data_IF_141657279679
#
_entry.id   IF_141657279679
#
_cell.length_a   1.000
_cell.length_b   1.000
_cell.length_c   1.000
_cell.angle_alpha   90.00
_cell.angle_beta   90.00
_cell.angle_gamma   90.00
#
_symmetry.space_group_name_H-M   'P 1'
#
loop_
_entity.id
_entity.type
_entity.pdbx_description
1 polymer ?
#
# COMPACT_ATOMS: atom_id res chain seq x y z
N UNK A 1 -11.28 -74.64 15.05
CA UNK A 1 -10.40 -73.20 15.76
C UNK A 1 -9.51 -72.42 14.91
N UNK A 2 -9.72 -72.71 13.52
CA UNK A 2 -8.42 -71.68 12.63
C UNK A 2 -9.40 -70.42 11.99
N UNK A 3 -10.67 -70.25 11.78
CA UNK A 3 -11.16 -69.50 10.42
C UNK A 3 -11.69 -68.30 11.37
N UNK A 4 -11.76 -67.63 12.69
CA UNK A 4 -12.40 -66.70 13.21
C UNK A 4 -10.68 -65.57 13.36
N UNK A 5 -9.48 -66.16 13.70
CA UNK A 5 -8.08 -65.41 13.88
C UNK A 5 -8.16 -64.68 12.26
N UNK A 6 -8.32 -65.30 11.37
CA UNK A 6 -7.81 -64.60 9.69
C UNK A 6 -8.88 -63.57 9.34
N UNK A 7 -10.07 -63.40 9.96
CA UNK A 7 -11.12 -62.94 9.99
C UNK A 7 -10.89 -60.98 10.63
N UNK A 8 -10.35 -61.13 11.63
CA UNK A 8 -9.99 -60.16 12.61
C UNK A 8 -8.32 -59.06 11.91
N UNK A 9 -7.68 -60.11 11.71
CA UNK A 9 -6.23 -59.54 11.11
C UNK A 9 -6.70 -58.72 9.93
N UNK A 10 -7.47 -58.57 9.03
CA UNK A 10 -8.37 -58.39 7.65
C UNK A 10 -8.60 -57.49 7.85
N UNK A 11 -9.74 -56.69 9.04
CA UNK A 11 -9.68 -55.46 9.25
C UNK A 11 -9.65 -54.44 9.73
N UNK A 12 -7.86 -55.49 10.85
CA UNK A 12 -6.94 -54.35 11.16
C UNK A 12 -6.45 -53.75 10.14
N UNK A 13 -5.92 -54.26 9.07
CA UNK A 13 -5.29 -53.45 7.91
C UNK A 13 -5.85 -52.96 7.25
N UNK A 14 -7.13 -53.24 7.02
CA UNK A 14 -8.20 -52.15 6.08
C UNK A 14 -8.60 -51.09 6.54
N UNK A 15 -8.52 -50.91 8.58
CA UNK A 15 -8.86 -49.44 9.12
C UNK A 15 -7.71 -48.93 9.44
N UNK A 16 -6.20 -49.30 8.91
CA UNK A 16 -5.35 -48.60 8.96
C UNK A 16 -5.07 -48.02 7.45
N UNK A 17 -5.22 -48.66 6.91
CA UNK A 17 -5.19 -47.87 5.16
C UNK A 17 -6.11 -46.65 4.77
N UNK A 18 -7.65 -46.65 5.37
CA UNK A 18 -8.53 -45.71 5.20
C UNK A 18 -7.75 -44.77 6.36
N UNK A 19 -6.86 -44.43 7.33
CA UNK A 19 -6.76 -43.70 8.28
C UNK A 19 -5.66 -42.91 7.69
N UNK A 20 -4.20 -43.61 6.77
CA UNK A 20 -2.99 -43.03 6.41
C UNK A 20 -3.86 -42.01 5.15
N UNK A 21 -4.75 -42.52 4.63
CA UNK A 21 -5.45 -41.67 3.60
C UNK A 21 -6.11 -40.57 3.84
N UNK A 22 -6.69 -40.39 4.85
CA UNK A 22 -7.71 -39.22 5.65
C UNK A 22 -6.64 -38.87 6.15
N UNK A 23 -5.06 -38.60 6.76
CA UNK A 23 -4.15 -38.04 7.23
C UNK A 23 -3.48 -37.55 5.69
N UNK A 24 -3.57 -38.26 4.82
CA UNK A 24 -2.86 -37.09 3.64
C UNK A 24 -4.07 -36.47 3.30
N UNK A 25 -5.17 -36.66 2.79
CA UNK A 25 -6.37 -35.42 2.70
C UNK A 25 -6.57 -34.69 3.48
N UNK A 26 -6.36 -34.11 4.69
CA UNK A 26 -6.49 -33.46 5.84
C UNK A 26 -4.80 -32.54 5.18
N UNK A 27 -3.71 -32.98 4.80
CA UNK A 27 -2.95 -32.31 4.67
C UNK A 27 -2.97 -31.47 3.15
N UNK A 28 -3.59 -32.05 2.14
CA UNK A 28 -3.66 -31.66 0.70
C UNK A 28 -4.14 -30.32 0.94
N UNK A 29 -5.81 -30.81 1.80
CA UNK A 29 -6.75 -29.99 2.26
C UNK A 29 -5.95 -28.00 2.54
N UNK A 30 -5.12 -28.35 4.11
CA UNK A 30 -4.23 -27.23 3.94
C UNK A 30 -3.36 -26.32 2.92
N UNK A 31 -2.85 -27.20 2.02
CA UNK A 31 -2.13 -26.40 1.19
C UNK A 31 -2.43 -25.64 0.05
N UNK A 32 -3.63 -25.89 -0.72
CA UNK A 32 -4.58 -25.31 -1.24
C UNK A 32 -5.04 -23.75 -1.67
N UNK A 33 -5.01 -23.49 -0.26
CA UNK A 33 -5.80 -21.65 -0.29
C UNK A 33 -4.39 -20.74 0.12
N UNK A 34 -3.35 -20.90 -0.32
CA UNK A 34 -2.75 -20.04 -0.67
C UNK A 34 -2.24 -19.72 -2.51
N UNK A 35 -3.04 -19.10 -2.89
CA UNK A 35 -2.53 -18.53 -4.15
C UNK A 35 -3.86 -18.23 -5.10
N UNK A 36 -4.94 -17.50 -5.13
CA UNK A 36 -5.78 -16.80 -5.29
C UNK A 36 -4.16 -15.62 -6.43
N UNK A 37 -3.80 -15.94 -7.39
CA UNK A 37 -3.54 -14.73 -7.80
C UNK A 37 -4.74 -13.81 -8.20
N UNK A 38 -3.86 -13.09 -7.41
CA UNK A 38 -4.88 -11.91 -7.36
C UNK A 38 -5.14 -11.40 -8.81
N UNK A 39 -5.70 -11.20 -9.07
CA UNK A 39 -6.37 -10.60 -10.71
C UNK A 39 -5.88 -9.19 -10.87
N UNK A 40 -5.12 -8.88 -12.01
CA UNK A 40 -4.54 -7.46 -11.79
C UNK A 40 -5.92 -6.18 -12.32
N UNK A 41 -6.45 -6.46 -11.07
CA UNK A 41 -7.65 -5.40 -10.88
C UNK A 41 -6.91 -4.44 -11.82
N UNK A 42 -7.80 -3.57 -12.86
CA UNK A 42 -7.30 -2.07 -13.51
C UNK A 42 -7.81 -1.19 -11.84
N UNK A 43 -6.57 -1.07 -11.54
CA UNK A 43 -6.37 0.24 -10.66
C UNK A 43 -7.29 1.25 -11.40
N UNK A 44 -8.09 1.99 -10.87
CA UNK A 44 -8.77 3.21 -11.35
C UNK A 44 -8.53 4.06 -10.50
N UNK A 45 -7.70 5.21 -10.82
CA UNK A 45 -7.29 6.17 -9.83
C UNK A 45 -8.04 7.40 -11.00
N UNK A 46 -8.57 7.80 -9.88
CA UNK A 46 -9.73 8.62 -10.02
C UNK A 46 -8.97 10.25 -9.15
N UNK A 47 -9.59 11.21 -9.93
CA UNK A 47 -8.49 12.46 -9.36
C UNK A 47 -10.00 13.47 -9.09
N UNK A 48 -10.21 14.24 -8.32
CA UNK A 48 -11.01 15.36 -8.21
C UNK A 48 -10.56 16.89 -7.64
N UNK A 49 -10.66 17.33 -7.52
CA UNK A 49 -10.12 18.84 -7.30
C UNK A 49 -10.65 19.79 -6.17
N UNK A 50 -10.85 18.69 -4.79
CA UNK A 50 -11.30 19.15 -3.97
C UNK A 50 -10.00 19.04 -2.19
N UNK A 51 -10.21 19.62 -1.49
CA UNK A 51 -9.65 19.28 -0.19
C UNK A 51 -10.37 17.53 0.07
N UNK A 52 -9.31 17.12 0.13
CA UNK A 52 -9.87 15.23 1.24
C UNK A 52 -10.42 16.12 2.47
N UNK A 53 -11.63 15.94 2.47
CA UNK A 53 -12.35 16.09 3.78
C UNK A 53 -12.04 14.81 5.11
N UNK A 54 -11.65 13.36 4.79
CA UNK A 54 -11.73 12.41 5.41
C UNK A 54 -10.54 11.86 5.78
N UNK A 55 -9.28 12.46 5.47
CA UNK A 55 -7.99 12.50 5.03
C UNK A 55 -7.36 12.59 6.63
N UNK A 56 -6.21 12.01 7.09
CA UNK A 56 -5.62 12.29 8.20
C UNK A 56 -4.13 13.10 7.15
N UNK A 57 -3.81 14.19 8.15
CA UNK A 57 -2.74 14.96 7.88
C UNK A 57 -1.62 14.03 7.89
N UNK A 58 -0.94 13.96 7.10
CA UNK A 58 0.62 13.50 6.49
C UNK A 58 1.36 13.96 6.99
N UNK A 59 2.54 14.09 8.10
CA UNK A 59 3.62 14.69 8.53
C UNK A 59 4.96 14.18 7.87
N UNK A 60 4.88 15.02 7.10
CA UNK A 60 6.03 14.11 6.13
C UNK A 60 7.99 15.60 7.17
N UNK A 61 8.81 14.55 6.53
CA UNK A 61 10.01 14.65 7.23
C UNK A 61 11.05 14.91 5.88
N UNK A 62 12.32 15.13 6.20
CA UNK A 62 13.23 15.37 4.89
C UNK A 62 13.87 13.80 5.12
N UNK A 63 13.48 12.83 5.54
CA UNK A 63 13.55 11.01 5.70
C UNK A 63 12.83 10.24 4.82
N UNK A 64 11.43 11.24 4.65
CA UNK A 64 10.68 10.66 4.16
C UNK A 64 10.51 11.13 1.99
N UNK A 65 11.67 11.87 1.73
CA UNK A 65 11.51 12.47 0.56
C UNK A 65 13.27 12.09 0.45
N UNK A 66 13.14 11.61 -0.72
CA UNK A 66 14.66 11.15 -1.80
C UNK A 66 14.33 12.19 -2.90
N UNK A 67 15.39 12.77 -3.54
CA UNK A 67 15.86 13.65 -4.59
C UNK A 67 14.78 14.49 -4.60
N UNK A 68 14.36 15.36 -3.50
CA UNK A 68 13.91 16.89 -2.94
C UNK A 68 14.31 17.36 -1.64
N UNK A 69 13.27 18.39 -1.30
CA UNK A 69 13.45 18.75 -0.25
C UNK A 69 12.13 19.04 0.53
N UNK A 70 12.08 19.02 1.59
CA UNK A 70 11.09 19.66 2.24
C UNK A 70 11.05 20.78 2.93
N UNK A 71 10.71 22.15 2.65
CA UNK A 71 11.13 23.28 3.17
C UNK A 71 10.11 23.93 4.09
N UNK A 72 10.51 24.46 5.04
CA UNK A 72 9.47 24.93 6.42
C UNK A 72 8.85 26.10 5.63
N UNK A 73 7.21 26.30 6.20
CA UNK A 73 6.31 27.23 5.53
C UNK A 73 6.78 28.35 5.69
N UNK A 74 7.45 28.94 6.45
CA UNK A 74 8.07 30.53 6.65
C UNK A 74 8.95 30.81 5.00
N UNK A 75 9.10 29.92 4.48
CA UNK A 75 10.16 30.15 3.29
C UNK A 75 9.63 30.26 2.33
N UNK A 76 9.21 31.52 1.65
CA UNK A 76 8.08 31.55 0.41
C UNK A 76 8.93 30.91 -1.01
N UNK A 77 10.18 31.21 -1.21
CA UNK A 77 10.99 30.34 -2.64
C UNK A 77 12.26 29.67 -2.00
N UNK A 78 12.58 28.69 -2.71
CA UNK A 78 13.07 27.75 -2.70
C UNK A 78 14.21 26.86 -4.11
N UNK A 79 14.99 27.30 -4.26
CA UNK A 79 15.56 26.70 -5.74
C UNK A 79 14.64 26.34 -6.93
N UNK A 80 14.06 27.83 -6.91
CA UNK A 80 13.07 28.34 -8.66
C UNK A 80 11.48 27.72 -7.74
N UNK A 81 11.55 27.19 -6.55
CA UNK A 81 9.93 26.94 -6.60
C UNK A 81 9.40 27.54 -5.67
N UNK A 82 8.15 27.90 -6.20
CA UNK A 82 7.29 28.99 -4.88
C UNK A 82 6.55 28.08 -4.39
N UNK A 83 6.34 28.77 -2.92
CA UNK A 83 5.71 27.93 -1.95
C UNK A 83 4.19 27.64 -2.36
N UNK A 84 3.83 26.87 -2.27
CA UNK A 84 1.63 27.17 -2.61
C UNK A 84 1.24 28.79 -1.48
N UNK A 85 -0.53 28.94 -1.93
CA UNK A 85 -0.77 29.45 -1.13
C UNK A 85 -1.40 28.36 0.24
N UNK A 86 -1.75 28.89 1.34
CA UNK A 86 -2.37 28.05 2.58
C UNK A 86 -1.40 26.48 2.48
N UNK A 87 -0.21 26.76 2.35
CA UNK A 87 0.40 25.63 3.64
C UNK A 87 0.79 25.72 4.66
N UNK A 88 -0.09 24.24 4.99
CA UNK A 88 0.17 24.07 6.91
C UNK A 88 1.32 23.27 6.85
N UNK A 89 2.04 23.48 7.86
CA UNK A 89 3.73 22.74 8.07
C UNK A 89 4.58 22.61 7.02
N UNK A 90 5.50 21.82 6.72
CA UNK A 90 6.30 21.74 5.53
C UNK A 90 5.52 21.45 4.16
N UNK A 91 6.04 22.44 3.25
CA UNK A 91 6.25 21.53 1.81
C UNK A 91 7.21 21.57 1.08
N UNK A 92 7.32 20.30 0.14
CA UNK A 92 7.76 19.50 -0.71
C UNK A 92 7.82 20.87 -2.00
N UNK A 93 9.18 20.90 -2.20
CA UNK A 93 10.12 21.56 -3.07
C UNK A 93 11.10 20.60 -4.12
N UNK A 94 10.59 20.11 -5.01
CA UNK A 94 11.07 19.33 -6.23
C UNK A 94 12.24 20.10 -7.04
N UNK A 95 13.67 20.35 -6.48
CA UNK A 95 14.35 20.42 -7.59
C UNK A 95 15.77 19.40 -7.82
N UNK A 96 15.55 18.91 -8.43
CA UNK A 96 16.80 17.98 -8.73
C UNK A 96 17.81 18.41 -9.35
N UNK A 97 18.97 18.42 -9.12
CA UNK A 97 19.84 19.20 -9.90
C UNK A 97 20.22 19.75 -11.34
N UNK A 98 19.52 20.53 -11.31
CA UNK A 98 19.75 21.69 -12.78
C UNK A 98 18.99 20.76 -13.89
N UNK A 99 19.11 19.50 -13.67
CA UNK A 99 18.46 18.71 -15.37
C UNK A 99 17.72 17.86 -15.21
N UNK A 100 16.28 18.08 -14.32
CA UNK A 100 15.00 17.29 -14.05
C UNK A 100 15.80 16.96 -13.11
N UNK A 101 14.37 15.74 -12.43
CA UNK A 101 14.06 14.45 -11.83
C UNK A 101 13.02 14.58 -10.85
N UNK A 102 13.42 13.91 -9.54
CA UNK A 102 12.11 13.48 -9.29
C UNK A 102 12.36 13.39 -8.12
N UNK A 103 11.72 14.17 -6.96
CA UNK A 103 11.23 14.13 -5.31
C UNK A 103 10.04 12.69 -5.28
N UNK A 104 10.93 11.65 -4.71
CA UNK A 104 9.93 10.43 -4.20
C UNK A 104 9.52 10.99 -3.11
N UNK A 105 8.51 10.80 -2.14
CA UNK A 105 7.89 10.62 -1.59
C UNK A 105 7.18 8.86 -1.05
N UNK A 106 8.14 8.11 -0.15
CA UNK A 106 7.94 6.86 0.01
C UNK A 106 6.58 7.47 1.13
N UNK A 107 5.36 6.12 1.09
CA UNK A 107 4.09 6.15 1.64
C UNK A 107 4.37 5.22 2.81
N UNK A 108 5.23 3.99 1.90
CA UNK A 108 5.30 2.46 2.97
C UNK A 108 6.04 3.60 4.09
N UNK A 109 6.25 3.14 5.17
CA UNK A 109 6.75 3.85 6.64
C UNK A 109 6.83 4.86 7.08
N UNK A 110 5.39 5.80 6.22
CA UNK A 110 5.22 7.39 7.20
C UNK A 110 4.17 6.77 8.28
N UNK A 111 4.64 7.06 9.35
CA UNK A 111 3.63 7.34 10.47
C UNK A 111 2.73 6.02 10.97
N UNK A 112 2.17 6.03 10.17
CA UNK A 112 0.82 4.36 10.27
C UNK A 112 0.95 3.51 8.82
N UNK A 113 1.03 4.06 7.99
CA UNK A 113 1.24 3.56 6.30
C UNK A 113 1.71 2.35 5.91
N UNK A 114 2.05 1.32 6.94
CA UNK A 114 2.84 0.18 6.44
C UNK A 114 2.18 -0.27 5.22
N UNK A 115 0.73 -0.91 5.07
CA UNK A 115 0.07 -0.98 3.99
C UNK A 115 -0.22 -0.04 2.97
N UNK A 116 -0.08 1.28 3.03
CA UNK A 116 -0.11 2.52 1.97
C UNK A 116 -1.19 3.25 2.21
N UNK A 117 -1.88 4.04 1.07
CA UNK A 117 -2.74 4.82 1.72
C UNK A 117 -4.26 4.49 0.64
N UNK A 118 -5.42 4.30 0.96
CA UNK A 118 -6.36 3.94 0.13
C UNK A 118 -6.69 5.50 -1.08
N UNK A 119 -6.26 6.32 -0.56
CA UNK A 119 -6.35 7.79 -0.98
C UNK A 119 -5.63 8.83 -0.46
N UNK A 120 -4.89 9.80 -1.06
CA UNK A 120 -4.02 10.59 -0.78
C UNK A 120 -4.20 11.50 -1.68
N UNK A 121 -4.39 13.15 -0.61
CA UNK A 121 -4.41 14.63 -1.55
C UNK A 121 -3.78 15.20 -1.06
N UNK A 122 -3.01 16.13 -1.69
CA UNK A 122 -2.31 17.60 -1.36
C UNK A 122 -2.35 18.50 -2.29
N UNK A 123 -1.79 19.73 -1.68
CA UNK A 123 -2.11 20.90 -2.78
C UNK A 123 -0.58 20.96 -3.35
N UNK A 124 -1.47 20.80 -4.49
CA UNK A 124 -0.47 21.21 -5.91
C UNK A 124 -0.64 22.75 -5.66
N UNK A 125 1.32 23.46 -6.31
CA UNK A 125 1.29 24.56 -6.39
C UNK A 125 1.18 25.34 -7.63
N UNK A 126 2.11 24.55 -9.18
CA UNK A 126 1.72 24.69 -9.63
C UNK A 126 1.62 23.71 -11.03
N UNK A 127 0.51 23.05 -11.08
CA UNK A 127 0.62 22.37 -11.88
C UNK A 127 0.88 22.48 -13.65
N UNK A 128 1.79 22.16 -14.27
CA UNK A 128 2.15 22.87 -15.63
C UNK A 128 2.78 21.70 -16.75
N UNK A 129 3.20 22.01 -18.04
CA UNK A 129 2.83 20.95 -18.83
C UNK A 129 4.35 20.03 -18.55
N UNK A 130 5.14 20.65 -17.83
CA UNK A 130 6.53 20.01 -17.44
C UNK A 130 6.59 19.70 -16.28
N UNK A 131 5.66 18.84 -14.98
CA UNK A 131 5.19 18.06 -14.44
C UNK A 131 4.73 17.15 -14.74
N UNK A 132 5.07 16.00 -14.04
CA UNK A 132 4.30 14.57 -14.10
C UNK A 132 4.67 14.51 -12.83
N UNK A 133 3.19 14.04 -12.36
CA UNK A 133 3.16 12.71 -11.78
C UNK A 133 2.90 11.30 -11.05
N UNK A 134 3.85 10.09 -10.79
CA UNK A 134 4.44 9.15 -10.79
C UNK A 134 3.25 8.49 -9.57
N UNK A 135 2.14 7.79 -9.79
CA UNK A 135 1.75 7.05 -8.53
C UNK A 135 2.09 5.81 -9.02
N UNK A 136 2.74 4.97 -7.48
CA UNK A 136 2.95 3.36 -7.51
C UNK A 136 1.80 3.14 -6.14
N UNK A 137 1.69 1.84 -6.65
CA UNK A 137 0.57 1.18 -5.77
C UNK A 137 1.25 -0.39 -5.53
N UNK A 138 0.86 -0.79 -4.20
CA UNK A 138 1.11 -1.90 -3.71
C UNK A 138 1.37 -2.94 -4.47
N UNK A 139 0.69 -3.33 -5.73
CA UNK A 139 0.00 -4.50 -6.47
C UNK A 139 1.70 -4.24 -7.73
N UNK A 140 2.11 -3.35 -7.58
CA UNK A 140 3.75 -2.85 -8.35
C UNK A 140 2.74 -2.06 -9.65
N UNK A 141 1.47 -1.59 -9.92
CA UNK A 141 0.96 -1.21 -10.84
C UNK A 141 1.52 0.85 -10.62
N UNK A 142 2.01 1.31 -11.77
CA UNK A 142 2.77 3.08 -12.20
C UNK A 142 1.50 3.11 -13.05
N UNK A 143 0.85 4.20 -12.91
CA UNK A 143 0.05 5.52 -13.26
C UNK A 143 0.92 6.52 -13.74
N UNK A 144 0.92 7.58 -14.64
CA UNK A 144 2.05 8.32 -14.96
C UNK A 144 0.39 9.51 -15.17
N UNK A 145 0.47 9.75 -13.92
CA UNK A 145 -0.97 11.28 -14.17
C UNK A 145 -0.19 12.76 -14.47
N UNK A 146 -0.49 13.51 -15.93
CA UNK A 146 0.05 14.58 -16.10
C UNK A 146 -0.88 15.93 -15.64
N UNK A 147 -0.41 17.25 -15.37
CA UNK A 147 -1.04 18.09 -15.36
C UNK A 147 -2.44 18.61 -15.81
N UNK A 148 -2.04 17.85 -17.58
CA UNK A 148 -3.79 18.76 -18.27
C UNK A 148 -4.64 17.42 -17.90
N UNK A 149 -4.48 16.48 -17.28
CA UNK A 149 -5.10 15.50 -16.64
C UNK A 149 -6.29 15.97 -14.79
N UNK A 150 -5.89 16.76 -14.91
CA UNK A 150 -6.70 17.65 -13.65
C UNK A 150 -7.16 19.66 -14.32
N UNK A 151 -8.20 19.83 -13.88
CA UNK A 151 -8.55 20.96 -14.32
C UNK A 151 -8.06 22.23 -13.34
N UNK A 152 -7.01 22.34 -13.07
CA UNK A 152 -6.57 23.24 -12.21
C UNK A 152 -6.30 24.39 -12.75
N UNK A 153 -6.44 25.95 -12.23
CA UNK A 153 -6.33 27.45 -12.68
C UNK A 153 -5.28 27.68 -11.69
N UNK A 154 -4.00 27.32 -11.65
CA UNK A 154 -2.61 27.69 -10.82
C UNK A 154 -2.88 26.89 -9.78
N UNK A 155 -2.97 26.92 -8.42
CA UNK A 155 -2.56 25.83 -7.46
C UNK A 155 -4.15 25.28 -7.08
N UNK A 156 -4.09 23.61 -6.58
CA UNK A 156 -5.31 23.32 -5.91
C UNK A 156 -5.06 22.17 -5.60
N UNK A 157 -5.68 21.55 -5.06
CA UNK A 157 -5.81 20.38 -4.59
C UNK A 157 -5.81 18.94 -5.20
N UNK A 158 -5.05 17.97 -5.34
CA UNK A 158 -5.46 16.96 -6.38
C UNK A 158 -5.41 15.75 -5.22
N UNK A 159 -6.65 14.45 -5.18
CA UNK A 159 -6.78 14.16 -4.69
C UNK A 159 -6.75 12.74 -5.27
N UNK A 160 -6.15 11.49 -4.97
CA UNK A 160 -5.88 9.72 -5.68
C UNK A 160 -6.91 8.80 -4.56
N UNK A 161 -7.21 8.81 -5.35
CA UNK A 161 -8.56 7.35 -4.88
C UNK A 161 -8.09 6.43 -5.55
N UNK A 162 -7.66 5.10 -4.95
CA UNK A 162 -7.19 3.78 -5.46
C UNK A 162 -8.41 3.03 -5.27
N UNK A 163 -9.04 2.12 -6.37
CA UNK A 163 -10.18 0.69 -6.22
C UNK A 163 -9.19 -0.38 -6.56
N UNK A 164 -8.46 -1.10 -5.83
CA UNK A 164 -7.99 -2.36 -5.98
C UNK A 164 -6.86 -2.39 -5.36
N UNK A 165 -5.71 -1.25 -4.88
CA UNK A 165 -4.55 -1.77 -4.50
C UNK A 165 -4.34 -0.42 -3.78
N UNK A 166 -3.65 -0.08 -2.24
CA UNK A 166 -3.03 1.13 -1.92
C UNK A 166 -1.96 1.87 -2.88
N UNK A 167 -2.13 3.14 -2.82
CA UNK A 167 -0.69 3.99 -2.79
C UNK A 167 0.50 3.68 -2.18
N UNK A 168 1.35 3.85 -2.29
CA UNK A 168 2.35 3.04 -1.96
C UNK A 168 3.81 4.27 -1.72
N UNK A 169 3.73 5.64 -2.71
CA UNK A 169 4.75 6.09 -3.38
C UNK A 169 4.06 6.81 -4.74
N UNK A 170 4.58 8.07 -4.44
CA UNK A 170 4.25 9.19 -5.18
C UNK A 170 6.09 9.92 -5.74
N UNK A 171 5.81 10.10 -6.85
CA UNK A 171 7.29 10.53 -7.20
C UNK A 171 6.65 11.95 -8.64
N UNK A 172 7.21 13.26 -7.71
CA UNK A 172 6.78 14.11 -8.56
C UNK A 172 8.06 14.67 -9.24
N UNK A 173 7.82 14.24 -10.60
CA UNK A 173 8.51 14.35 -11.79
C UNK A 173 8.63 15.61 -12.48
N UNK A 174 9.93 16.73 -13.26
CA UNK A 174 9.73 17.35 -13.35
C UNK A 174 10.39 18.24 -14.83
N UNK A 175 10.60 18.96 -15.48
CA UNK A 175 11.00 18.84 -16.58
C UNK A 175 12.06 20.71 -16.48
N UNK A 176 10.82 20.95 -15.92
CA UNK A 176 11.50 22.56 -15.96
C UNK A 176 11.61 22.56 -14.61
N UNK A 177 11.72 23.89 -13.72
CA UNK A 177 12.32 24.62 -12.26
C UNK A 177 10.91 24.22 -11.72
N UNK A 178 10.99 22.78 -10.67
CA UNK A 178 10.67 22.62 -9.30
C UNK A 178 9.54 22.34 -9.11
N UNK A 179 8.59 21.28 -8.78
CA UNK A 179 7.43 20.72 -8.19
C UNK A 179 7.42 21.34 -7.10
N UNK A 180 6.02 21.84 -6.92
CA UNK A 180 5.63 22.21 -5.12
C UNK A 180 4.48 21.52 -4.89
N UNK A 181 4.72 20.40 -4.01
CA UNK A 181 3.84 20.37 -2.89
C UNK A 181 3.60 20.81 -1.77
N UNK A 182 2.10 20.62 -0.75
CA UNK A 182 2.11 20.54 0.41
C UNK A 182 0.83 20.13 1.06
N UNK A 183 0.47 20.08 2.03
CA UNK A 183 -0.97 19.89 2.97
C UNK A 183 -1.19 18.48 2.76
N UNK A 184 -0.59 17.61 2.58
CA UNK A 184 -0.61 16.06 2.50
C UNK A 184 -1.81 15.54 3.46
N UNK A 185 -2.47 14.71 2.86
CA UNK A 185 -3.36 14.21 3.71
C UNK A 185 -3.99 12.61 3.04
N UNK A 186 -3.88 11.87 4.06
CA UNK A 186 -4.35 10.78 3.58
C UNK A 186 -5.25 9.38 4.35
N UNK A 187 -5.64 8.67 3.72
CA UNK A 187 -6.52 7.38 4.57
C UNK A 187 -5.65 6.30 4.71
N UNK A 188 -4.98 5.70 5.66
CA UNK A 188 -4.41 4.35 5.88
C UNK A 188 -4.88 3.38 5.72
N UNK A 189 -4.65 2.18 4.90
CA UNK A 189 -5.48 1.04 4.68
C UNK A 189 -4.82 0.21 5.83
N UNK A 190 -5.82 -0.27 6.67
CA UNK A 190 -5.94 -0.97 7.87
C UNK A 190 -5.26 -2.72 7.29
N UNK A 191 -4.45 -2.79 8.33
CA UNK A 191 -3.49 -4.17 8.35
C UNK A 191 -4.43 -5.65 7.89
N UNK A 192 -4.17 -6.05 6.73
CA UNK A 192 -5.76 -7.43 6.66
C UNK A 192 -5.60 -7.93 7.53
N UNK A 193 -7.05 -8.61 7.38
CA UNK A 193 -7.20 -9.48 9.02
C UNK A 193 -6.54 -11.01 8.77
N UNK A 194 -6.43 -10.94 7.77
CA UNK A 194 -5.46 -12.53 7.90
C UNK A 194 -4.25 -12.76 8.80
N UNK A 195 -3.62 -11.58 8.75
CA UNK A 195 -2.27 -11.37 9.83
C UNK A 195 -2.78 -11.93 11.34
N UNK A 196 -4.43 -11.32 11.67
CA UNK A 196 -5.12 -11.58 12.92
C UNK A 196 -5.29 -13.38 12.86
N UNK A 197 -5.93 -13.60 11.92
CA UNK A 197 -6.30 -15.18 11.40
C UNK A 197 -5.47 -15.94 11.78
N UNK A 198 -4.38 -15.84 10.85
CA UNK A 198 -2.80 -16.48 10.99
C UNK A 198 -2.73 -16.24 12.50
N UNK A 199 -2.22 -15.51 13.33
CA UNK A 199 -1.79 -15.65 14.83
C UNK A 199 -3.06 -16.30 15.53
N UNK A 200 -4.88 -15.77 15.65
CA UNK A 200 -5.25 -16.85 16.11
C UNK A 200 -5.10 -18.32 15.82
N UNK A 201 -5.23 -18.44 14.54
CA UNK A 201 -4.69 -19.72 14.12
C UNK A 201 -3.29 -20.59 14.50
N UNK A 202 -2.56 -20.05 14.67
CA UNK A 202 -1.42 -20.33 15.27
C UNK A 202 -1.70 -20.29 16.89
N UNK A 203 -2.28 -20.00 17.69
CA UNK A 203 -3.01 -19.32 18.95
C UNK A 203 -3.83 -21.30 19.50
N UNK A 204 -4.40 -21.66 18.06
CA UNK A 204 -5.99 -22.35 18.45
C UNK A 204 -4.55 -24.17 18.30
N UNK A 205 -3.52 -23.62 17.38
CA UNK A 205 -3.00 -24.65 17.02
C UNK A 205 -2.12 -25.18 18.41
N UNK A 206 -1.72 -24.36 18.58
CA UNK A 206 -0.83 -24.60 20.26
C UNK A 206 -1.36 -24.82 21.13
N UNK A 207 -3.16 -24.45 21.71
CA UNK A 207 -3.80 -25.06 22.72
C UNK A 207 -4.29 -26.77 22.43
N UNK A 208 -4.72 -26.49 21.58
CA UNK A 208 -4.82 -27.97 21.03
C UNK A 208 -3.83 -28.86 21.26
N UNK A 209 -2.55 -28.59 21.10
CA UNK A 209 -1.14 -29.31 21.51
C UNK A 209 -1.03 -29.69 22.73
N UNK A 210 -1.63 -28.71 23.47
CA UNK A 210 -1.19 -28.50 25.21
C UNK A 210 -2.49 -29.51 25.36
N UNK A 211 -3.30 -29.52 25.04
CA UNK A 211 -4.55 -30.47 25.07
C UNK A 211 -4.40 -31.84 25.40
N UNK A 212 -4.19 -32.35 23.94
CA UNK A 212 -3.09 -33.25 23.53
C UNK A 212 -2.22 -34.26 24.69
N UNK A 213 -1.09 -33.16 25.30
CA UNK A 213 -0.18 -33.85 26.06
C UNK A 213 -0.65 -34.22 27.69
N UNK A 214 -1.90 -33.65 28.07
CA UNK A 214 -2.06 -34.31 29.43
C UNK A 214 -3.23 -35.40 29.04
#
# INVERSE_FOLDING_TARGET
MRSEIFIGQINLILGMEKMNTLKSLSLVAATVVAMSCVSANASSLSSDNGKNTDGVVINLTNQDVTGGNLVASNVAKFNGATRPNGVVGNWLAGQPNNIGGTAVLDLVNLDKGIYGYSDVSFLWGTPDGYNTLIVTQANGAITNLFSSMFSLNGQGYVNLSETGSPIVKLAFQSSSPSFEAANFEGTVVPEPTSIALLALGLLGLTAIRRKASK
#
